data_IF_745584928611
#
_entry.id   IF_745584928611
#
_cell.length_a   1.000
_cell.length_b   1.000
_cell.length_c   1.000
_cell.angle_alpha   90.00
_cell.angle_beta   90.00
_cell.angle_gamma   90.00
#
_symmetry.space_group_name_H-M   'P 1'
#
loop_
_entity.id
_entity.type
_entity.pdbx_description
1 polymer ?
#
# COMPACT_ATOMS: atom_id res chain seq x y z
N UNK A 1 -43.49 1.95 -7.00
CA UNK A 1 -42.23 2.45 -7.47
C UNK A 1 -41.71 3.71 -6.30
N UNK A 2 -40.78 2.83 -5.36
CA UNK A 2 -40.26 3.79 -4.82
C UNK A 2 -38.97 2.57 -3.81
N UNK A 3 -38.17 1.98 -4.34
CA UNK A 3 -36.61 1.43 -4.01
C UNK A 3 -35.35 1.74 -4.70
N UNK A 4 -35.42 2.84 -5.68
CA UNK A 4 -34.17 2.55 -6.50
C UNK A 4 -33.64 3.92 -6.14
N UNK A 5 -33.55 4.86 -5.24
CA UNK A 5 -33.39 6.02 -5.58
C UNK A 5 -32.29 6.59 -3.74
N UNK A 6 -32.14 5.35 -3.06
CA UNK A 6 -31.35 5.34 -1.88
C UNK A 6 -29.79 4.98 -1.94
N UNK A 7 -29.12 4.66 -3.05
CA UNK A 7 -28.02 4.06 -3.28
C UNK A 7 -27.48 4.52 -4.36
N UNK A 8 -27.07 6.19 -4.45
CA UNK A 8 -27.16 6.94 -5.25
C UNK A 8 -27.05 8.37 -5.03
N UNK A 9 -26.16 8.67 -3.54
CA UNK A 9 -26.30 10.05 -2.81
C UNK A 9 -24.44 10.37 -2.98
N UNK A 10 -23.60 11.07 -3.67
CA UNK A 10 -22.60 11.12 -4.01
C UNK A 10 -21.69 10.98 -3.00
N UNK A 11 -20.43 10.80 -3.50
CA UNK A 11 -18.88 10.47 -3.35
C UNK A 11 -18.26 8.99 -3.17
N UNK A 12 -18.30 8.26 -4.93
CA UNK A 12 -17.64 7.30 -5.19
C UNK A 12 -16.26 7.82 -5.26
N UNK A 13 -15.84 8.74 -5.70
CA UNK A 13 -14.58 9.03 -5.76
C UNK A 13 -13.92 10.24 -4.66
N UNK A 14 -14.13 10.32 -3.67
CA UNK A 14 -13.59 10.64 -2.12
C UNK A 14 -13.19 9.42 -1.40
N UNK A 15 -11.92 9.62 -0.36
CA UNK A 15 -11.33 8.63 -0.12
C UNK A 15 -12.16 8.70 1.50
N UNK A 16 -13.04 9.62 1.59
CA UNK A 16 -14.20 9.88 2.87
C UNK A 16 -15.81 10.17 2.73
N UNK A 17 -16.47 9.48 3.29
CA UNK A 17 -17.63 9.40 3.13
C UNK A 17 -17.91 10.30 4.06
N UNK A 18 -19.06 11.13 3.91
CA UNK A 18 -18.95 12.51 4.57
C UNK A 18 -20.45 12.45 5.46
N UNK A 19 -20.98 11.18 4.97
CA UNK A 19 -22.54 10.91 6.22
C UNK A 19 -21.68 10.34 6.91
N UNK A 20 -20.43 9.54 7.54
CA UNK A 20 -20.17 8.96 8.62
C UNK A 20 -19.83 9.86 9.78
N UNK A 21 -20.52 9.10 11.15
CA UNK A 21 -20.11 9.93 12.40
C UNK A 21 -18.79 10.24 12.62
N UNK A 22 -17.64 9.27 12.20
CA UNK A 22 -16.45 9.47 12.46
C UNK A 22 -15.60 10.69 11.65
N UNK A 23 -16.04 10.83 9.98
CA UNK A 23 -16.04 12.05 9.09
C UNK A 23 -16.15 13.18 9.68
N UNK A 24 -17.35 13.37 10.40
CA UNK A 24 -17.87 14.17 10.86
C UNK A 24 -17.41 15.05 12.20
N UNK A 25 -16.84 14.10 12.51
CA UNK A 25 -16.23 14.47 14.45
C UNK A 25 -14.65 14.86 13.88
N UNK A 26 -13.97 14.24 12.93
CA UNK A 26 -12.76 14.78 12.27
C UNK A 26 -12.52 15.81 11.64
N UNK A 27 -13.70 16.05 11.02
CA UNK A 27 -13.85 17.80 10.24
C UNK A 27 -13.70 18.41 11.26
N UNK A 28 -14.26 18.70 12.40
CA UNK A 28 -14.55 19.15 13.52
C UNK A 28 -13.01 19.87 13.99
N UNK A 29 -12.20 18.47 14.41
CA UNK A 29 -11.10 18.38 15.23
C UNK A 29 -10.72 19.43 14.25
N UNK A 30 -10.34 19.18 12.92
CA UNK A 30 -9.13 19.66 11.56
C UNK A 30 -10.11 21.17 11.63
N UNK A 31 -11.19 21.50 11.42
CA UNK A 31 -11.69 23.12 10.92
C UNK A 31 -11.30 24.20 12.62
N UNK A 32 -11.54 23.39 13.41
CA UNK A 32 -10.65 23.92 14.82
C UNK A 32 -9.25 24.22 14.63
N UNK A 33 -8.55 22.94 14.67
CA UNK A 33 -6.87 22.99 14.17
C UNK A 33 -6.41 23.64 13.22
N UNK A 34 -7.09 23.81 11.76
CA UNK A 34 -6.73 25.23 10.86
C UNK A 34 -6.83 25.80 11.08
N UNK A 35 -7.69 26.63 11.77
CA UNK A 35 -7.87 28.38 12.48
C UNK A 35 -6.57 28.31 13.59
N UNK A 36 -6.73 27.82 14.63
CA UNK A 36 -5.58 27.65 15.08
C UNK A 36 -4.19 27.37 14.21
N UNK A 37 -3.61 27.36 13.65
CA UNK A 37 -2.13 27.10 12.97
C UNK A 37 -2.24 28.16 12.08
N UNK A 38 -3.40 28.66 11.48
CA UNK A 38 -3.43 29.79 10.57
C UNK A 38 -2.69 30.90 11.64
N UNK A 39 -3.23 31.14 12.62
CA UNK A 39 -2.76 31.80 13.55
C UNK A 39 -1.33 32.25 14.09
N UNK A 40 -0.61 31.22 13.52
CA UNK A 40 0.43 30.35 14.14
C UNK A 40 1.11 31.21 12.72
N UNK A 41 1.08 31.38 12.03
CA UNK A 41 1.30 32.25 10.70
C UNK A 41 1.56 33.66 10.89
N UNK A 42 2.73 34.46 10.23
CA UNK A 42 2.55 35.57 10.18
C UNK A 42 1.22 36.32 9.32
N UNK A 43 0.32 36.86 9.61
CA UNK A 43 -0.74 37.59 8.84
C UNK A 43 -0.50 38.04 7.49
N UNK A 44 0.81 38.08 7.06
CA UNK A 44 1.19 38.35 5.35
C UNK A 44 0.72 36.60 4.71
N UNK A 45 0.92 35.75 5.77
CA UNK A 45 1.11 34.36 4.71
C UNK A 45 -0.25 33.66 5.21
N UNK A 46 -0.76 34.44 5.78
CA UNK A 46 -2.32 33.86 6.70
C UNK A 46 -3.42 34.15 5.68
N UNK A 47 -3.00 36.09 5.47
CA UNK A 47 -4.15 36.93 4.39
C UNK A 47 -3.84 35.82 2.97
N UNK A 48 -2.47 35.51 2.68
CA UNK A 48 -1.90 34.77 1.26
C UNK A 48 -2.59 33.56 1.13
N UNK A 49 -2.85 32.86 1.97
CA UNK A 49 -3.57 31.85 2.30
C UNK A 49 -5.15 31.25 2.02
N UNK A 50 -5.50 32.17 3.09
CA UNK A 50 -7.31 32.92 2.50
C UNK A 50 -7.68 33.38 1.61
N UNK A 51 -6.73 34.56 0.65
CA UNK A 51 -7.61 34.96 -0.59
C UNK A 51 -6.55 34.03 -1.52
N UNK A 52 -6.16 33.14 -1.39
CA UNK A 52 -6.06 31.78 -2.59
C UNK A 52 -4.72 32.20 -3.15
N UNK A 53 -3.87 33.00 -2.58
CA UNK A 53 -2.95 33.55 -3.20
C UNK A 53 -1.15 31.99 -3.12
N UNK A 54 -1.21 31.78 -2.02
CA UNK A 54 -0.85 30.25 -1.28
C UNK A 54 -1.70 29.24 -0.98
N UNK A 55 -1.12 28.32 -1.47
CA UNK A 55 -1.93 26.73 -0.44
C UNK A 55 -1.14 26.48 0.47
N UNK A 56 -1.43 26.36 2.06
CA UNK A 56 -0.66 25.71 2.88
C UNK A 56 -1.47 24.08 3.18
N UNK A 57 -0.60 23.16 2.69
CA UNK A 57 -1.76 22.07 2.44
C UNK A 57 -1.63 21.38 3.93
N UNK A 58 -2.45 20.44 4.17
CA UNK A 58 -2.89 19.87 5.63
C UNK A 58 -2.17 20.84 6.73
N UNK A 59 -2.65 21.66 6.72
CA UNK A 59 -2.69 23.12 8.24
C UNK A 59 -3.10 23.01 9.06
N UNK A 60 -4.47 21.62 8.89
CA UNK A 60 -5.15 21.19 10.50
C UNK A 60 -3.96 20.08 10.86
N UNK A 61 -3.88 19.03 10.29
CA UNK A 61 -2.78 18.45 10.67
C UNK A 61 -1.86 18.96 10.78
N UNK A 62 -0.92 19.73 10.47
CA UNK A 62 0.43 20.21 11.20
C UNK A 62 0.23 20.97 12.94
N UNK A 63 -0.77 20.42 13.61
CA UNK A 63 -1.22 21.37 14.40
C UNK A 63 -0.56 19.97 15.65
N UNK A 64 -0.81 19.09 15.08
CA UNK A 64 -0.98 17.65 15.73
C UNK A 64 0.89 16.77 15.38
N UNK A 65 1.94 17.70 14.83
CA UNK A 65 3.17 17.87 14.89
C UNK A 65 2.94 15.92 13.88
N UNK A 66 2.34 15.98 13.00
CA UNK A 66 2.36 14.77 12.69
C UNK A 66 3.51 15.08 11.09
N UNK A 67 3.45 13.92 10.20
CA UNK A 67 4.47 13.91 9.18
C UNK A 67 3.16 13.90 8.21
N UNK A 68 3.69 14.35 6.95
CA UNK A 68 2.96 14.10 5.40
C UNK A 68 3.07 12.62 5.13
N UNK A 69 4.03 12.43 4.70
CA UNK A 69 4.33 10.87 3.48
C UNK A 69 5.73 9.95 4.09
N UNK A 70 5.78 9.03 3.65
CA UNK A 70 7.11 8.18 3.95
C UNK A 70 7.33 7.19 3.22
N UNK A 71 8.50 6.53 3.60
CA UNK A 71 8.91 5.35 3.08
C UNK A 71 9.33 4.53 3.84
N UNK A 72 8.22 3.49 4.66
CA UNK A 72 7.67 2.55 5.68
C UNK A 72 8.41 1.35 5.47
N UNK A 73 9.42 1.39 6.45
CA UNK A 73 10.40 0.25 6.59
C UNK A 73 9.76 -0.81 6.94
N UNK A 74 8.61 -1.70 6.49
CA UNK A 74 7.98 -2.86 6.51
C UNK A 74 8.92 -3.84 6.76
N UNK A 75 9.95 -4.22 6.14
CA UNK A 75 11.01 -5.34 6.50
C UNK A 75 11.46 -5.24 8.05
N UNK A 76 12.01 -4.77 8.56
CA UNK A 76 12.32 -4.19 9.53
C UNK A 76 11.87 -4.17 10.99
N UNK A 77 10.39 -3.87 10.74
CA UNK A 77 9.02 -3.85 11.81
C UNK A 77 8.89 -5.16 11.42
N UNK A 78 8.94 -5.89 10.56
CA UNK A 78 8.37 -7.08 10.44
C UNK A 78 9.27 -8.61 11.16
N UNK A 79 10.41 -8.16 10.82
CA UNK A 79 11.79 -9.05 11.38
C UNK A 79 11.99 -8.66 12.71
N UNK A 80 12.29 -7.43 13.39
CA UNK A 80 12.45 -7.47 15.08
C UNK A 80 10.64 -7.84 15.71
N UNK A 81 10.09 -7.92 14.79
CA UNK A 81 8.98 -7.54 15.80
C UNK A 81 8.02 -6.62 15.94
N UNK A 82 7.25 -6.52 16.74
CA UNK A 82 6.69 -5.28 16.80
C UNK A 82 5.36 -5.32 18.05
N UNK A 83 4.57 -3.92 18.43
CA UNK A 83 4.33 -3.52 18.96
C UNK A 83 2.99 -3.29 18.41
N UNK A 84 1.60 -4.05 18.48
CA UNK A 84 0.20 -3.50 18.67
C UNK A 84 -0.47 -2.96 19.31
N UNK A 85 -0.99 -1.77 19.92
CA UNK A 85 -1.41 -1.36 20.83
C UNK A 85 -0.68 -2.28 21.87
N UNK A 86 -1.39 -2.94 22.70
CA UNK A 86 -0.83 -3.47 24.04
C UNK A 86 0.02 -4.68 24.00
N UNK A 87 -0.06 -5.30 22.22
CA UNK A 87 -0.26 -6.90 22.02
C UNK A 87 1.62 -6.75 21.61
N UNK A 88 2.77 -7.59 22.37
CA UNK A 88 3.83 -8.01 21.54
C UNK A 88 3.91 -8.84 20.42
N UNK A 89 3.93 -8.77 19.24
CA UNK A 89 4.03 -9.51 17.92
C UNK A 89 5.57 -10.04 17.91
N UNK A 90 6.09 -11.39 17.03
CA UNK A 90 7.49 -11.69 17.01
C UNK A 90 7.27 -11.80 15.59
N UNK A 91 8.30 -11.93 14.71
CA UNK A 91 8.87 -12.52 13.50
C UNK A 91 7.48 -13.17 12.69
N UNK A 92 7.05 -13.08 11.89
CA UNK A 92 6.02 -13.80 11.22
C UNK A 92 6.37 -15.21 10.93
N UNK A 93 5.93 -16.28 10.81
CA UNK A 93 6.22 -17.61 10.84
C UNK A 93 5.87 -17.56 9.13
N UNK A 94 4.69 -17.26 8.94
CA UNK A 94 4.46 -17.68 6.66
C UNK A 94 4.68 -16.22 6.75
N UNK A 95 3.95 -16.23 4.85
CA UNK A 95 3.55 -14.97 4.23
C UNK A 95 2.34 -14.58 4.45
N UNK A 96 1.49 -15.70 4.52
CA UNK A 96 -0.19 -14.82 5.14
C UNK A 96 0.14 -14.54 6.63
N UNK A 97 0.79 -14.80 7.30
CA UNK A 97 1.06 -13.90 8.81
C UNK A 97 1.36 -12.85 8.43
N UNK A 98 2.68 -12.82 8.08
CA UNK A 98 3.25 -11.48 7.22
C UNK A 98 2.51 -10.59 6.78
N UNK A 99 1.10 -11.07 5.49
CA UNK A 99 0.65 -9.37 4.69
C UNK A 99 -0.60 -9.53 6.12
N UNK A 100 -1.09 -10.25 6.71
CA UNK A 100 -2.23 -9.53 7.46
C UNK A 100 -1.53 -9.07 8.49
N UNK A 101 -0.55 -9.39 9.38
CA UNK A 101 0.29 -8.04 10.13
C UNK A 101 0.94 -6.75 9.58
N UNK A 102 0.76 -6.84 8.26
CA UNK A 102 1.07 -5.80 7.48
C UNK A 102 -0.09 -5.09 7.06
N UNK A 103 -0.74 -5.40 6.86
CA UNK A 103 -2.37 -4.74 6.53
C UNK A 103 -2.49 -3.83 8.08
N UNK A 104 -2.55 -4.49 8.66
CA UNK A 104 -2.84 -4.08 10.50
C UNK A 104 -1.54 -3.03 10.68
N UNK A 105 -0.32 -2.61 10.42
CA UNK A 105 0.80 -1.82 10.76
C UNK A 105 0.32 -0.99 9.76
N UNK A 106 0.45 -1.03 8.80
CA UNK A 106 0.16 -0.45 7.70
C UNK A 106 -1.20 1.17 8.31
N UNK A 107 -2.28 0.54 8.46
CA UNK A 107 -3.23 1.54 8.65
C UNK A 107 -3.29 1.50 9.53
N UNK A 108 -2.35 1.36 11.16
CA UNK A 108 -2.29 2.15 12.24
C UNK A 108 -0.92 3.06 12.10
N UNK A 109 -0.36 2.86 11.35
CA UNK A 109 0.92 3.84 10.67
C UNK A 109 0.01 4.87 9.95
N UNK A 110 -0.61 4.71 9.13
CA UNK A 110 -1.43 5.60 8.45
C UNK A 110 -2.28 6.37 9.42
N UNK A 111 -2.49 6.49 10.56
CA UNK A 111 -3.44 7.01 11.32
C UNK A 111 -2.40 7.85 12.26
N UNK A 112 -0.73 7.79 11.94
CA UNK A 112 0.12 8.41 12.70
C UNK A 112 0.84 9.88 11.19
N UNK A 113 -0.24 10.09 10.52
CA UNK A 113 0.46 10.98 9.22
C UNK A 113 -0.70 11.43 8.65
N UNK A 114 -0.97 12.19 7.81
CA UNK A 114 -1.90 12.96 7.51
C UNK A 114 -1.41 12.47 5.57
N UNK A 115 -0.31 12.10 4.83
CA UNK A 115 -0.19 11.79 3.77
C UNK A 115 0.20 10.30 3.30
N UNK A 116 0.50 9.91 2.38
CA UNK A 116 0.75 8.22 2.05
C UNK A 116 1.55 7.96 2.96
N UNK A 117 1.69 6.41 2.85
CA UNK A 117 2.41 5.33 3.05
C UNK A 117 3.12 4.53 1.91
N UNK A 118 4.21 4.66 1.74
CA UNK A 118 4.58 3.69 0.68
C UNK A 118 5.50 2.87 1.18
N UNK A 119 5.15 1.12 0.54
CA UNK A 119 6.45 0.17 1.31
C UNK A 119 7.06 -0.04 -0.14
N UNK A 120 8.55 0.11 -0.28
CA UNK A 120 9.33 0.19 -1.19
C UNK A 120 9.65 -1.39 -1.27
N UNK A 121 9.60 -1.66 -2.30
CA UNK A 121 10.13 -3.35 -2.72
C UNK A 121 9.47 -4.28 -2.13
N UNK A 122 8.67 -4.35 -2.16
CA UNK A 122 7.89 -5.74 -1.37
C UNK A 122 8.43 -7.12 -1.89
N UNK A 123 8.64 -7.02 -3.09
CA UNK A 123 9.16 -8.47 -3.21
C UNK A 123 10.43 -8.91 -3.12
N UNK A 124 11.61 -8.16 -2.40
CA UNK A 124 12.24 -7.97 -1.74
C UNK A 124 11.72 -8.11 -0.09
N UNK A 125 10.84 -7.60 0.28
CA UNK A 125 10.21 -7.41 1.67
C UNK A 125 9.70 -8.83 1.91
N UNK A 126 8.95 -8.95 1.03
CA UNK A 126 8.16 -10.55 1.23
C UNK A 126 9.06 -11.91 1.25
N UNK A 127 10.41 -11.95 0.67
CA UNK A 127 10.55 -13.12 -0.46
C UNK A 127 10.84 -14.14 0.74
N UNK A 128 11.27 -13.43 2.17
CA UNK A 128 12.30 -14.30 3.29
C UNK A 128 10.63 -15.13 3.45
N UNK A 129 9.25 -14.26 3.69
CA UNK A 129 8.47 -15.15 4.13
C UNK A 129 7.76 -16.09 3.42
N UNK A 130 7.75 -15.94 2.09
CA UNK A 130 6.94 -16.71 1.37
C UNK A 130 8.48 -17.81 1.36
N UNK A 131 9.74 -17.59 1.45
CA UNK A 131 10.70 -19.27 1.71
C UNK A 131 10.42 -20.17 2.81
N UNK A 132 10.02 -19.02 3.91
CA UNK A 132 9.27 -19.39 5.14
C UNK A 132 8.56 -20.89 4.94
N UNK A 133 7.20 -20.10 3.89
CA UNK A 133 5.71 -20.61 3.71
C UNK A 133 5.67 -21.77 3.13
N UNK A 134 7.09 -21.86 2.16
CA UNK A 134 7.52 -22.74 1.45
C UNK A 134 7.66 -24.10 1.94
N UNK A 135 9.13 -23.34 3.31
CA UNK A 135 9.49 -24.83 3.84
C UNK A 135 8.13 -25.60 4.58
N UNK A 136 7.95 -24.81 4.99
CA UNK A 136 6.73 -25.38 5.39
C UNK A 136 5.80 -26.61 5.06
N UNK A 137 5.15 -25.89 4.32
CA UNK A 137 4.73 -26.78 3.26
C UNK A 137 4.91 -27.98 2.14
N UNK A 138 6.39 -27.38 2.35
CA UNK A 138 7.63 -29.06 2.12
C UNK A 138 7.53 -30.04 2.77
N UNK A 139 7.81 -29.52 4.24
CA UNK A 139 7.90 -30.35 5.23
C UNK A 139 5.85 -30.91 5.36
N UNK A 140 5.58 -30.64 5.32
CA UNK A 140 3.83 -31.53 5.38
C UNK A 140 3.47 -32.25 4.06
N UNK A 141 4.08 -31.60 2.87
CA UNK A 141 3.60 -32.29 1.72
C UNK A 141 4.11 -34.15 1.41
N UNK A 142 3.25 -34.93 1.35
CA UNK A 142 4.27 -36.17 0.72
C UNK A 142 4.15 -36.32 -0.62
N UNK A 143 3.93 -35.42 -1.84
CA UNK A 143 3.95 -35.16 -2.24
C UNK A 143 4.42 -33.46 -2.89
N UNK A 144 6.12 -33.49 -3.28
CA UNK A 144 6.94 -32.51 -3.53
C UNK A 144 6.47 -31.91 -4.84
N UNK A 145 5.70 -32.44 -5.69
CA UNK A 145 5.51 -31.57 -7.12
C UNK A 145 4.48 -31.05 -6.81
N UNK A 146 3.21 -30.53 -5.76
CA UNK A 146 2.33 -29.58 -6.17
C UNK A 146 3.21 -28.58 -5.43
N UNK A 147 3.61 -28.32 -4.07
CA UNK A 147 4.07 -27.63 -3.24
C UNK A 147 4.38 -25.95 -3.81
N UNK A 148 4.73 -26.08 -4.81
CA UNK A 148 4.64 -24.42 -5.22
C UNK A 148 3.59 -23.74 -6.14
N UNK A 149 2.97 -24.77 -6.36
CA UNK A 149 1.45 -24.45 -7.07
C UNK A 149 0.42 -24.06 -5.86
N UNK A 150 0.29 -24.97 -4.77
CA UNK A 150 0.00 -24.79 -3.40
C UNK A 150 0.10 -23.35 -3.12
N UNK A 151 1.40 -22.92 -2.89
CA UNK A 151 1.68 -21.30 -2.17
C UNK A 151 1.66 -20.52 -2.97
N UNK A 152 1.73 -20.88 -4.15
CA UNK A 152 1.24 -19.54 -5.23
C UNK A 152 -0.14 -18.91 -5.04
N UNK A 153 -0.72 -20.27 -5.27
CA UNK A 153 -2.28 -19.90 -4.64
C UNK A 153 -2.71 -19.42 -3.39
N UNK A 154 -2.04 -19.51 -2.24
CA UNK A 154 -2.19 -19.11 -0.84
C UNK A 154 -1.53 -17.63 -0.84
N UNK A 155 -0.18 -17.54 -1.78
CA UNK A 155 0.11 -15.95 -1.54
C UNK A 155 -1.12 -14.79 -2.44
N UNK A 156 -1.53 -15.64 -3.41
CA UNK A 156 -2.97 -14.97 -4.09
C UNK A 156 -3.61 -14.79 -3.10
N UNK A 157 -4.34 -15.78 -2.67
CA UNK A 157 -5.30 -15.54 -1.58
C UNK A 157 -4.96 -14.10 -0.53
N UNK A 158 -3.65 -14.80 -0.01
CA UNK A 158 -2.63 -13.52 1.24
C UNK A 158 -3.16 -11.88 0.94
N UNK A 159 -3.09 -11.91 -0.69
CA UNK A 159 -2.40 -10.46 -1.07
C UNK A 159 -4.36 -10.08 -1.40
N UNK A 160 -5.25 -10.87 -1.80
CA UNK A 160 -6.28 -10.68 -2.04
C UNK A 160 -7.43 -10.00 -0.41
N UNK A 161 -6.25 -10.82 0.79
CA UNK A 161 -7.32 -10.27 2.02
C UNK A 161 -6.97 -8.67 2.04
N UNK A 162 -5.33 -8.52 1.41
CA UNK A 162 -4.74 -7.53 2.26
C UNK A 162 -5.47 -6.35 1.31
N UNK A 163 -5.69 -6.82 0.07
CA UNK A 163 -6.36 -5.92 -0.79
C UNK A 163 -7.62 -5.16 -0.47
N UNK A 164 -8.14 -6.39 -0.29
CA UNK A 164 -9.94 -6.06 0.59
C UNK A 164 -9.62 -5.02 1.82
N UNK A 165 -8.87 -5.44 2.93
CA UNK A 165 -8.41 -4.47 4.37
C UNK A 165 -8.48 -3.24 3.58
N UNK A 166 -7.45 -2.55 2.89
CA UNK A 166 -7.00 -1.80 2.18
C UNK A 166 -8.07 -0.65 1.56
N UNK A 167 -8.98 -1.41 1.58
CA UNK A 167 -10.33 -0.86 0.67
C UNK A 167 -11.32 -0.94 1.58
N UNK A 168 -10.88 -1.26 2.61
CA UNK A 168 -12.44 -1.38 3.28
C UNK A 168 -12.39 -0.74 4.70
N UNK A 169 -11.38 -1.07 5.26
CA UNK A 169 -10.75 -0.38 6.54
C UNK A 169 -10.35 0.68 6.57
N UNK A 170 -11.21 1.83 7.44
CA UNK A 170 -10.84 3.22 7.50
C UNK A 170 -9.34 3.16 8.55
N UNK A 171 -8.92 4.34 8.87
CA UNK A 171 -7.85 4.81 9.58
C UNK A 171 -8.54 5.58 10.83
N UNK A 172 -7.69 6.17 11.98
CA UNK A 172 -8.68 7.00 12.77
C UNK A 172 -9.00 8.22 12.18
N UNK A 173 -8.44 8.44 11.00
CA UNK A 173 -8.81 9.62 10.17
C UNK A 173 -10.46 9.08 9.35
N UNK A 174 -10.77 8.35 9.47
CA UNK A 174 -12.15 8.17 8.85
C UNK A 174 -11.73 8.12 7.51
N UNK A 175 -10.73 7.98 7.19
CA UNK A 175 -10.57 8.02 5.64
C UNK A 175 -9.60 6.34 5.06
N UNK A 176 -9.91 5.44 3.88
CA UNK A 176 -8.87 4.30 3.28
C UNK A 176 -7.37 4.97 3.26
N UNK A 177 -6.62 4.29 4.01
CA UNK A 177 -5.47 4.12 3.88
C UNK A 177 -4.94 4.57 2.61
N UNK A 178 -3.59 5.80 2.51
CA UNK A 178 -3.41 5.69 1.40
C UNK A 178 -1.79 5.38 1.22
N UNK A 179 -2.20 3.78 0.52
CA UNK A 179 -0.89 2.76 0.04
C UNK A 179 -0.16 3.18 -1.12
N UNK A 180 0.92 2.93 -1.07
CA UNK A 180 1.29 2.36 -2.09
C UNK A 180 2.37 1.67 -2.51
N UNK A 181 2.99 0.52 -3.00
CA UNK A 181 3.87 -0.51 -2.73
C UNK A 181 4.57 -0.55 -4.34
N UNK A 182 6.20 -0.18 -3.93
CA UNK A 182 7.16 -0.58 -5.27
C UNK A 182 7.31 -2.06 -5.44
N UNK A 183 7.97 -3.05 -7.10
CA UNK A 183 8.09 -4.03 -6.72
C UNK A 183 8.81 -3.93 -8.30
N UNK A 184 9.45 -5.06 -8.21
CA UNK A 184 10.18 -5.60 -9.75
C UNK A 184 11.70 -5.46 -9.99
N UNK A 185 11.84 -5.20 -9.13
CA UNK A 185 13.61 -5.46 -8.48
C UNK A 185 14.00 -6.67 -8.37
N UNK A 186 13.46 -7.61 -7.66
CA UNK A 186 14.03 -8.59 -6.91
C UNK A 186 14.16 -9.81 -8.06
N UNK A 187 14.99 -10.57 -8.14
CA UNK A 187 15.69 -11.73 -8.58
C UNK A 187 15.37 -12.86 -8.05
N UNK A 188 15.24 -12.91 -7.06
CA UNK A 188 15.36 -14.34 -6.33
C UNK A 188 13.88 -15.26 -6.96
N UNK A 189 14.06 -16.71 -7.11
CA UNK A 189 12.74 -16.97 -7.07
C UNK A 189 11.37 -16.56 -6.58
N UNK A 190 11.88 -16.00 -5.07
CA UNK A 190 10.54 -16.34 -4.41
C UNK A 190 9.90 -14.81 -4.32
N UNK A 191 10.84 -13.60 -4.29
CA UNK A 191 10.54 -12.48 -5.00
C UNK A 191 9.98 -12.23 -6.07
N UNK A 192 10.43 -13.03 -7.23
CA UNK A 192 10.01 -13.09 -8.52
C UNK A 192 8.04 -13.81 -8.34
N UNK A 193 8.02 -14.72 -7.07
CA UNK A 193 6.98 -15.49 -6.26
C UNK A 193 5.98 -14.55 -5.92
N UNK A 194 6.40 -13.56 -5.46
CA UNK A 194 5.90 -12.22 -4.54
C UNK A 194 5.07 -11.51 -5.64
N UNK A 195 5.97 -10.92 -6.93
CA UNK A 195 5.69 -9.95 -7.86
C UNK A 195 4.63 -10.51 -8.23
N UNK A 196 4.57 -12.08 -8.87
CA UNK A 196 3.91 -12.65 -9.84
C UNK A 196 2.17 -13.05 -8.97
N UNK A 197 2.76 -13.20 -7.96
CA UNK A 197 1.19 -13.57 -7.04
C UNK A 197 0.57 -12.22 -6.45
N UNK A 198 0.90 -10.45 -6.58
CA UNK A 198 0.80 -9.50 -6.47
C UNK A 198 -0.08 -9.32 -7.93
N UNK A 199 0.16 -9.50 -8.62
CA UNK A 199 -0.55 -9.11 -10.42
C UNK A 199 -1.05 -9.86 -10.09
N UNK A 200 -1.37 -11.02 -10.39
CA UNK A 200 -2.51 -12.21 -10.27
C UNK A 200 -3.66 -11.64 -9.53
N UNK A 201 -3.01 -11.75 -8.08
CA UNK A 201 -4.36 -11.11 -6.87
C UNK A 201 -5.56 -10.02 -7.80
N UNK A 202 -4.44 -9.04 -8.15
CA UNK A 202 -5.05 -7.69 -9.09
C UNK A 202 -5.84 -7.59 -10.12
N UNK A 203 -4.99 -9.11 -11.16
CA UNK A 203 -5.70 -9.03 -12.12
C UNK A 203 -7.47 -9.65 -11.99
N UNK A 204 -7.17 -10.49 -10.81
CA UNK A 204 -8.66 -11.11 -10.27
C UNK A 204 -9.75 -10.22 -9.73
N UNK A 205 -9.06 -9.21 -8.94
CA UNK A 205 -9.83 -8.32 -8.53
C UNK A 205 -10.27 -8.48 -6.83
N UNK A 206 -11.34 -7.56 -6.78
CA UNK A 206 -11.62 -7.63 -5.30
C UNK A 206 -13.09 -7.73 -4.83
N UNK A 207 -13.72 -8.71 -4.16
CA UNK A 207 -15.16 -8.69 -3.65
C UNK A 207 -16.05 -9.59 -5.47
N UNK A 208 -17.41 -9.97 -4.75
CA UNK A 208 -18.47 -10.35 -5.60
C UNK A 208 -17.94 -10.33 -7.37
N UNK A 209 -18.01 -8.84 -7.65
CA UNK A 209 -18.03 -8.31 -9.00
C UNK A 209 -16.48 -8.28 -9.54
N UNK A 210 -15.63 -8.60 -8.44
CA UNK A 210 -13.98 -8.89 -9.40
C UNK A 210 -13.64 -7.37 -9.80
N UNK A 211 -13.97 -6.37 -8.84
CA UNK A 211 -13.93 -4.80 -8.98
C UNK A 211 -12.33 -4.49 -8.75
N UNK A 212 -11.99 -3.51 -9.49
CA UNK A 212 -10.38 -2.79 -9.11
C UNK A 212 -10.44 -2.30 -7.68
N UNK A 213 -9.67 -3.19 -7.26
CA UNK A 213 -9.24 -2.12 -5.99
C UNK A 213 -8.21 -0.82 -6.17
N UNK A 214 -8.82 0.05 -5.47
CA UNK A 214 -7.89 1.51 -5.44
C UNK A 214 -6.58 1.44 -4.66
N UNK A 215 -6.77 0.94 -3.73
CA UNK A 215 -5.34 0.58 -2.72
C UNK A 215 -5.20 -0.83 -2.33
N UNK A 216 -3.77 -1.26 -2.56
CA UNK A 216 -2.22 -0.10 -2.53
C UNK A 216 -2.33 0.34 -3.51
N UNK A 217 -1.67 1.45 -4.24
CA UNK A 217 -1.41 1.60 -5.72
C UNK A 217 0.06 0.71 -6.17
N UNK A 218 -0.06 0.30 -7.00
CA UNK A 218 1.23 -0.66 -7.70
C UNK A 218 1.91 0.08 -8.40
N UNK A 219 3.26 0.48 -7.91
CA UNK A 219 4.38 0.60 -8.85
C UNK A 219 5.37 0.02 -9.46
N UNK A 220 5.45 -0.46 -10.68
CA UNK A 220 6.52 -1.38 -11.48
C UNK A 220 7.69 -0.96 -11.52
N UNK A 221 8.93 -0.85 -10.59
CA UNK A 221 10.55 -0.19 -11.02
C UNK A 221 10.86 -0.90 -12.48
N UNK A 222 11.07 -0.11 -12.92
CA UNK A 222 11.31 -0.86 -14.69
C UNK A 222 13.44 -0.31 -14.50
N UNK A 223 13.88 -1.66 -15.10
CA UNK A 223 15.27 -1.55 -15.07
C UNK A 223 15.71 -2.34 -16.24
N UNK A 224 15.81 -1.99 -17.41
CA UNK A 224 16.32 -2.85 -18.76
C UNK A 224 17.31 -3.87 -18.30
N UNK A 225 18.30 -3.87 -17.89
CA UNK A 225 18.93 -5.44 -17.19
C UNK A 225 18.24 -6.38 -16.21
N UNK A 226 17.27 -6.00 -15.63
CA UNK A 226 16.22 -6.81 -15.23
C UNK A 226 15.13 -7.24 -15.48
N UNK A 227 14.18 -6.06 -15.83
CA UNK A 227 12.88 -6.22 -16.56
C UNK A 227 12.98 -6.03 -18.07
N UNK A 228 13.64 -5.66 -18.89
CA UNK A 228 13.65 -5.52 -20.40
C UNK A 228 13.98 -6.84 -20.77
N UNK A 229 13.79 -7.25 -22.23
CA UNK A 229 13.12 -8.25 -22.92
C UNK A 229 14.12 -9.42 -22.35
N UNK A 230 15.51 -9.11 -22.32
CA UNK A 230 16.16 -10.15 -21.97
C UNK A 230 16.87 -10.61 -20.40
N UNK A 231 15.70 -9.55 -19.70
CA UNK A 231 15.77 -9.91 -18.21
C UNK A 231 15.32 -11.03 -17.62
N UNK A 232 16.17 -11.06 -16.28
CA UNK A 232 15.35 -12.59 -15.31
C UNK A 232 13.82 -12.33 -15.18
N UNK A 233 13.69 -10.82 -14.86
CA UNK A 233 12.13 -10.16 -14.53
C UNK A 233 11.21 -9.96 -15.73
N UNK A 234 11.70 -10.18 -17.38
CA UNK A 234 11.00 -9.76 -18.21
C UNK A 234 9.29 -10.89 -18.18
N UNK A 235 9.37 -12.00 -17.97
CA UNK A 235 7.65 -12.35 -17.39
C UNK A 235 7.30 -11.88 -16.08
N UNK A 236 7.61 -11.18 -15.83
CA UNK A 236 6.92 -10.14 -14.32
C UNK A 236 6.50 -8.80 -15.07
N UNK A 237 7.66 -8.03 -15.98
CA UNK A 237 7.13 -6.89 -17.10
C UNK A 237 5.60 -7.38 -18.07
N UNK A 238 6.23 -8.17 -18.26
CA UNK A 238 4.78 -8.91 -19.38
C UNK A 238 3.28 -8.94 -18.69
N UNK A 239 3.36 -9.57 -17.36
CA UNK A 239 2.34 -9.75 -16.48
C UNK A 239 1.68 -8.52 -15.59
N UNK A 240 2.76 -7.68 -15.68
CA UNK A 240 2.30 -6.01 -15.25
C UNK A 240 1.48 -5.31 -16.57
N UNK A 241 2.15 -5.37 -17.56
CA UNK A 241 1.15 -4.97 -18.76
C UNK A 241 -0.09 -5.28 -18.73
N UNK A 242 -0.37 -6.76 -18.63
CA UNK A 242 -1.66 -7.45 -18.44
C UNK A 242 -2.44 -6.98 -17.65
N UNK A 243 -1.72 -6.61 -15.97
CA UNK A 243 -2.44 -5.94 -14.70
C UNK A 243 -3.31 -5.11 -15.77
N UNK A 244 -2.15 -3.60 -15.88
CA UNK A 244 -2.09 -2.57 -16.55
C UNK A 244 -3.59 -2.19 -17.20
N UNK A 245 -3.31 -3.31 -18.29
CA UNK A 245 -4.72 -3.40 -19.33
C UNK A 245 -6.20 -4.31 -18.26
N UNK A 246 -5.81 -4.05 -17.22
CA UNK A 246 -7.44 -5.17 -16.86
C UNK A 246 -7.79 -3.81 -15.38
N UNK A 247 -6.91 -3.22 -15.19
CA UNK A 247 -6.92 -2.79 -13.58
C UNK A 247 -6.22 -1.70 -13.41
N UNK A 248 -5.93 -0.88 -14.50
CA UNK A 248 -5.32 0.38 -14.30
C UNK A 248 -3.86 0.56 -13.90
N UNK A 249 -3.53 -0.19 -12.44
CA UNK A 249 -2.28 -1.04 -12.19
C UNK A 249 -1.66 -1.88 -12.43
N UNK A 250 -0.25 -2.06 -12.35
CA UNK A 250 0.75 -1.01 -11.65
C UNK A 250 0.98 0.17 -12.91
N UNK A 251 1.55 1.29 -12.21
CA UNK A 251 2.34 2.81 -12.79
C UNK A 251 3.73 2.29 -13.22
N UNK A 252 4.42 2.51 -13.83
CA UNK A 252 5.43 2.17 -14.15
C UNK A 252 6.99 3.55 -13.91
N UNK A 253 7.81 3.13 -13.11
CA UNK A 253 9.26 4.16 -12.61
C UNK A 253 10.07 3.80 -13.11
N UNK A 254 11.11 4.26 -14.65
CA UNK A 254 12.64 3.96 -14.76
C UNK A 254 13.34 4.28 -13.94
N UNK A 255 14.45 3.10 -13.61
CA UNK A 255 15.38 3.20 -12.98
C UNK A 255 16.69 3.41 -13.92
N UNK A 256 16.77 3.60 -15.14
CA UNK A 256 18.09 3.41 -16.05
C UNK A 256 18.53 4.20 -15.70
N UNK A 257 17.87 6.16 -15.89
CA UNK A 257 19.23 7.09 -15.63
C UNK A 257 17.95 7.81 -14.93
N UNK A 258 19.05 9.10 -15.05
CA UNK A 258 18.12 10.35 -14.17
C UNK A 258 18.14 10.71 -12.23
N UNK A 259 17.44 11.56 -11.78
CA UNK A 259 17.57 11.29 -10.61
C UNK A 259 16.96 10.62 -9.25
N UNK A 260 16.40 9.83 -10.00
CA UNK A 260 15.60 8.68 -9.51
C UNK A 260 16.31 7.61 -9.22
N UNK A 261 17.07 7.10 -10.45
CA UNK A 261 17.45 6.07 -10.35
C UNK A 261 19.27 6.41 -9.55
N UNK A 262 19.72 7.47 -10.06
CA UNK A 262 20.71 7.86 -8.79
C UNK A 262 20.24 7.91 -7.46
N UNK A 263 19.28 8.18 -7.12
CA UNK A 263 18.77 8.00 -5.22
C UNK A 263 18.50 6.56 -4.83
N UNK A 264 17.82 5.83 -6.02
CA UNK A 264 17.67 4.50 -6.07
C UNK A 264 19.23 3.95 -5.28
N UNK A 265 19.81 3.90 -6.24
CA UNK A 265 21.35 3.54 -6.04
C UNK A 265 22.45 3.72 -5.06
N UNK A 266 21.77 4.92 -4.38
CA UNK A 266 22.78 5.41 -3.41
C UNK A 266 22.13 5.00 -2.07
N UNK A 267 20.94 4.61 -2.00
CA UNK A 267 20.18 4.56 -0.69
C UNK A 267 19.52 3.12 -0.42
N UNK A 268 19.74 2.55 -1.81
CA UNK A 268 19.10 0.68 -1.91
C UNK A 268 20.11 0.36 -0.49
N UNK A 269 19.35 -0.41 0.17
CA UNK A 269 19.67 -1.46 1.24
C UNK A 269 19.70 -2.35 1.01
#
# INVERSE_FOLDING_TARGET
SNQANTLLSNDVTTNKDSQLVQTNKEKYCLDLAEKDMLGHYGQEVATAHENGAIYIHDLGDRKFNTINSCLFDLYSVLKQGFMLENIQFGEPISFEEALEFSSRILISASSQQYGAISVPEIDTVFKEFAKKSFEILKKKSKDQSDVKSTLFHQMVEAWQKFEIDANTKNNQNAQLPFLSMTFGMETDKFGQMVAMSLLESRIKGIGKNHSTPLFPKLIFLCRAEINGEKGLNYQIFQKAIDCTSKRIYPDYLSLDKGFQSEMYEKYRQ
#
